data_IF_941714346464
#
_entry.id   IF_941714346464
#
_cell.length_a   1.000
_cell.length_b   1.000
_cell.length_c   1.000
_cell.angle_alpha   90.00
_cell.angle_beta   90.00
_cell.angle_gamma   90.00
#
_symmetry.space_group_name_H-M   'P 1'
#
loop_
_entity.id
_entity.type
_entity.pdbx_description
1 polymer ?
#
# COMPACT_ATOMS: atom_id res chain seq x y z
N UNK A 1 -13.74 -0.04 -15.12
CA UNK A 1 -14.55 0.88 -14.15
C UNK A 1 -15.33 1.10 -13.57
N UNK A 2 -16.91 0.81 -14.09
CA UNK A 2 -17.77 0.85 -13.91
C UNK A 2 -17.92 -0.54 -12.48
N UNK A 3 -17.38 -1.55 -12.63
CA UNK A 3 -17.94 -2.47 -11.43
C UNK A 3 -16.86 -2.22 -10.52
N UNK A 4 -16.08 -1.31 -10.39
CA UNK A 4 -15.17 -0.66 -9.31
C UNK A 4 -15.58 0.60 -8.43
N UNK A 5 -16.56 0.98 -9.23
CA UNK A 5 -17.76 2.38 -8.62
C UNK A 5 -18.84 1.71 -7.44
N UNK A 6 -18.91 2.96 -6.66
CA UNK A 6 -19.55 2.53 -5.32
C UNK A 6 -19.03 2.74 -4.13
N UNK A 7 -19.96 2.12 -3.20
CA UNK A 7 -19.42 2.56 -1.76
C UNK A 7 -18.62 0.93 -1.15
N UNK A 8 -17.97 1.70 0.14
CA UNK A 8 -16.86 0.38 0.40
C UNK A 8 -16.91 1.02 1.81
N UNK A 9 -16.84 -0.19 2.70
CA UNK A 9 -16.74 0.35 4.20
C UNK A 9 -15.10 0.68 4.18
N UNK A 10 -14.16 -0.20 3.50
CA UNK A 10 -12.57 0.30 3.63
C UNK A 10 -11.96 0.45 2.27
N UNK A 11 -11.06 1.53 2.43
CA UNK A 11 -10.45 1.55 0.80
C UNK A 11 -8.80 1.51 1.27
N UNK A 12 -7.93 0.48 0.89
CA UNK A 12 -6.47 -0.03 1.33
C UNK A 12 -5.87 -0.03 0.86
N UNK A 13 -4.73 0.26 0.77
CA UNK A 13 -3.50 0.44 -0.34
C UNK A 13 -2.90 -1.00 0.02
N UNK A 14 -2.02 -1.49 -1.10
CA UNK A 14 -1.58 -2.55 -0.75
C UNK A 14 0.02 -2.06 -0.76
N UNK A 15 0.51 -0.64 -1.20
CA UNK A 15 2.22 -0.34 -1.54
C UNK A 15 2.56 -0.21 -2.71
N UNK A 16 3.00 -0.83 -3.17
CA UNK A 16 4.38 -0.47 -4.25
C UNK A 16 5.24 0.95 -4.01
N UNK A 17 4.67 2.32 -3.50
CA UNK A 17 5.33 3.57 -3.29
C UNK A 17 3.99 4.24 -2.69
N UNK A 18 4.38 4.80 -1.97
CA UNK A 18 3.96 5.53 -0.59
C UNK A 18 2.59 6.61 -1.53
N UNK A 19 2.72 7.05 -2.72
CA UNK A 19 1.36 7.94 -3.62
C UNK A 19 0.19 6.91 -3.23
N UNK A 20 -0.02 5.78 -3.91
CA UNK A 20 -1.54 5.15 -3.60
C UNK A 20 -1.90 5.63 -2.73
N UNK A 21 -0.86 5.27 -1.09
CA UNK A 21 -1.91 6.58 0.19
C UNK A 21 -1.94 7.56 0.77
N UNK A 22 -0.96 8.25 -0.20
CA UNK A 22 -1.57 10.01 -0.49
C UNK A 22 -2.57 10.56 -1.03
N UNK A 23 -2.38 9.85 -2.50
CA UNK A 23 -3.71 9.64 -3.15
C UNK A 23 -5.36 9.34 -2.71
N UNK A 24 -5.12 8.24 -2.37
CA UNK A 24 -6.47 7.46 -1.13
C UNK A 24 -6.77 8.57 -0.27
N UNK A 25 -6.02 9.38 0.50
CA UNK A 25 -6.13 10.48 1.35
C UNK A 25 -6.80 11.60 0.58
N UNK A 26 -6.14 12.05 -0.22
CA UNK A 26 -6.55 13.37 -1.18
C UNK A 26 -7.68 13.17 -1.63
N UNK A 27 -8.55 11.81 -1.80
CA UNK A 27 -9.74 11.83 -2.29
C UNK A 27 -10.79 11.36 -1.12
N UNK A 28 -10.30 10.97 0.44
CA UNK A 28 -11.05 11.15 1.42
C UNK A 28 -11.61 8.94 1.03
N UNK A 29 -10.72 8.43 1.32
CA UNK A 29 -10.52 7.43 0.79
C UNK A 29 -9.94 6.44 2.02
N UNK A 30 -8.86 7.28 2.13
CA UNK A 30 -7.97 6.59 3.49
C UNK A 30 -8.77 6.79 5.01
N UNK A 31 -8.99 5.95 5.44
CA UNK A 31 -9.60 6.61 7.06
C UNK A 31 -8.43 6.71 8.13
N UNK A 32 -7.42 5.86 7.61
CA UNK A 32 -5.96 5.41 8.24
C UNK A 32 -4.64 5.16 7.77
N UNK A 33 -3.57 5.10 8.08
CA UNK A 33 -2.50 4.19 8.13
C UNK A 33 -2.56 3.40 7.78
N UNK A 34 -2.48 2.82 7.03
CA UNK A 34 -2.27 0.74 6.71
C UNK A 34 -0.84 0.45 7.23
N UNK A 35 -0.38 -0.75 7.05
CA UNK A 35 0.78 -1.43 6.92
C UNK A 35 1.96 -1.42 6.09
N UNK A 36 1.15 -0.67 4.59
CA UNK A 36 2.09 -0.61 3.68
C UNK A 36 2.00 0.57 3.40
N UNK A 37 1.42 1.58 3.45
CA UNK A 37 1.26 3.02 3.20
C UNK A 37 2.36 4.10 2.74
N UNK A 38 3.36 3.85 3.91
CA UNK A 38 4.75 4.10 4.15
C UNK A 38 6.19 3.63 3.53
N UNK A 39 6.11 2.41 2.96
CA UNK A 39 7.03 1.09 2.51
C UNK A 39 6.63 1.85 0.72
N UNK A 40 7.82 1.47 0.53
CA UNK A 40 8.15 1.11 -1.32
C UNK A 40 8.08 -0.53 -1.19
N UNK A 41 7.60 -1.56 -2.01
CA UNK A 41 7.39 -2.80 -2.53
C UNK A 41 7.52 -2.90 -3.79
N UNK A 42 7.96 -3.08 -4.42
CA UNK A 42 8.25 -3.39 -5.76
C UNK A 42 7.68 -4.83 -6.37
N UNK A 43 8.05 -5.33 -5.67
CA UNK A 43 7.59 -6.92 -5.98
C UNK A 43 5.86 -7.41 -5.49
N UNK A 44 5.06 -7.32 -6.27
CA UNK A 44 3.67 -7.79 -5.68
C UNK A 44 3.96 -9.16 -4.61
N UNK A 45 4.83 -9.99 -5.38
CA UNK A 45 4.90 -11.42 -4.83
C UNK A 45 5.29 -11.51 -3.37
N UNK A 46 6.51 -10.24 -3.37
CA UNK A 46 6.40 -10.40 -1.76
C UNK A 46 5.50 -10.10 -0.87
N UNK A 47 4.30 -8.94 -1.22
CA UNK A 47 3.20 -8.57 -0.53
C UNK A 47 2.12 -9.54 -0.13
N UNK A 48 2.05 -10.92 -1.28
CA UNK A 48 1.77 -11.74 -1.00
C UNK A 48 2.43 -12.66 -0.37
N UNK A 49 3.44 -12.85 -0.19
CA UNK A 49 3.88 -13.54 0.50
C UNK A 49 3.82 -13.31 2.12
N UNK A 50 4.06 -11.48 2.44
CA UNK A 50 3.98 -11.26 3.87
C UNK A 50 2.66 -11.35 4.33
N UNK A 51 1.47 -10.92 3.31
CA UNK A 51 0.34 -11.14 3.52
C UNK A 51 -0.34 -12.71 4.70
N UNK A 52 0.44 -14.00 3.32
CA UNK A 52 0.35 -15.30 3.90
C UNK A 52 0.93 -15.64 4.74
N UNK A 53 1.80 -14.89 5.25
CA UNK A 53 2.96 -15.32 6.34
C UNK A 53 2.39 -14.11 7.73
N UNK A 54 1.20 -13.63 7.71
CA UNK A 54 0.96 -12.94 8.73
C UNK A 54 1.59 -12.04 9.25
N UNK A 55 2.58 -11.24 8.55
CA UNK A 55 3.58 -10.16 8.26
C UNK A 55 4.33 -10.82 9.71
N UNK A 56 4.91 -12.38 9.57
CA UNK A 56 5.60 -12.75 11.03
C UNK A 56 6.87 -12.41 10.08
N UNK A 57 8.01 -11.87 11.34
CA UNK A 57 9.35 -11.23 11.20
C UNK A 57 9.33 -9.96 9.87
N UNK A 58 8.18 -9.34 9.94
CA UNK A 58 8.03 -8.22 9.03
C UNK A 58 8.78 -6.94 9.96
N UNK A 59 9.54 -6.01 9.23
CA UNK A 59 10.38 -4.94 9.87
C UNK A 59 10.70 -5.63 11.40
N UNK A 60 11.82 -6.92 11.70
CA UNK A 60 12.02 -7.53 12.85
C UNK A 60 13.93 -6.69 12.17
N UNK A 61 14.14 -6.15 13.36
CA UNK A 61 15.73 -5.67 12.93
C UNK A 61 16.37 -6.47 12.38
N UNK A 62 16.64 -7.61 13.18
CA UNK A 62 17.53 -8.67 12.32
C UNK A 62 17.83 -9.03 10.81
N UNK A 63 16.39 -8.36 9.88
CA UNK A 63 16.25 -8.59 8.41
C UNK A 63 16.52 -7.10 7.87
N UNK A 64 16.68 -6.33 8.58
CA UNK A 64 16.84 -4.30 8.45
C UNK A 64 18.50 -4.12 8.52
N UNK A 65 18.25 -2.72 7.33
CA UNK A 65 19.82 -2.25 7.20
C UNK A 65 19.16 -0.77 6.75
N UNK A 66 20.39 -0.13 7.75
CA UNK A 66 20.12 1.18 6.33
C UNK A 66 20.78 1.36 5.56
N UNK A 67 20.56 1.76 4.36
CA UNK A 67 20.69 2.08 3.04
C UNK A 67 21.61 3.27 3.40
N UNK A 68 22.73 3.38 2.20
CA UNK A 68 23.46 4.78 2.53
C UNK A 68 22.97 6.14 2.50
N UNK A 69 21.76 6.17 1.58
CA UNK A 69 21.43 7.11 1.01
C UNK A 69 20.42 7.98 2.23
N UNK A 70 19.48 9.18 2.32
CA UNK A 70 18.75 9.68 3.45
C UNK A 70 17.62 10.23 2.29
N UNK A 71 16.77 9.80 2.78
CA UNK A 71 15.47 10.49 1.53
C UNK A 71 15.12 12.42 3.11
N UNK A 72 14.92 12.95 2.05
CA UNK A 72 13.44 14.08 2.22
C UNK A 72 12.42 13.96 2.25
N UNK A 73 11.12 13.80 3.85
CA UNK A 73 9.89 13.25 3.07
C UNK A 73 9.35 14.89 4.20
N UNK A 74 7.91 14.40 3.77
CA UNK A 74 6.34 14.83 4.69
C UNK A 74 6.12 13.92 5.22
N UNK A 75 5.92 14.03 6.51
CA UNK A 75 4.91 12.95 7.35
C UNK A 75 3.68 13.48 7.19
N UNK A 76 2.28 12.61 7.55
CA UNK A 76 1.26 13.14 7.72
C UNK A 76 1.12 14.06 8.97
N UNK A 77 0.91 15.19 8.05
CA UNK A 77 0.14 16.77 9.49
C UNK A 77 1.52 17.52 9.67
N UNK A 78 2.80 17.16 9.30
CA UNK A 78 4.40 18.10 8.88
C UNK A 78 4.23 18.85 8.03
N UNK A 79 4.21 19.84 8.30
CA UNK A 79 4.54 20.79 7.21
C UNK A 79 5.95 21.03 6.90
N UNK A 80 6.74 20.37 7.86
CA UNK A 80 8.32 21.18 7.41
C UNK A 80 8.97 19.54 7.02
N UNK A 81 10.01 19.40 6.19
CA UNK A 81 10.94 18.29 5.53
C UNK A 81 11.58 17.53 6.67
N UNK A 82 11.49 16.49 6.96
CA UNK A 82 12.31 15.81 7.95
C UNK A 82 13.33 14.93 7.35
N UNK A 83 14.35 14.61 7.58
CA UNK A 83 15.27 14.07 7.41
C UNK A 83 15.01 12.66 7.75
N UNK A 84 14.72 11.38 6.66
CA UNK A 84 14.87 10.09 7.32
C UNK A 84 15.76 9.60 7.16
N UNK A 85 16.34 8.41 7.74
CA UNK A 85 17.03 7.24 6.97
C UNK A 85 16.07 6.32 5.93
N UNK A 86 16.49 5.72 4.94
CA UNK A 86 15.75 4.79 3.89
C UNK A 86 16.39 3.22 4.55
N UNK A 87 15.42 2.53 5.14
CA UNK A 87 15.73 1.21 5.53
C UNK A 87 15.11 0.23 4.79
N UNK A 88 15.67 -0.90 4.76
CA UNK A 88 15.18 -1.73 4.17
C UNK A 88 15.13 -3.09 4.77
N UNK A 89 14.06 -3.78 4.89
CA UNK A 89 13.74 -5.21 5.02
C UNK A 89 14.19 -6.18 4.13
N UNK A 90 15.13 -7.34 4.21
CA UNK A 90 15.13 -8.43 3.46
C UNK A 90 14.48 -9.15 2.98
N UNK A 91 13.89 -9.58 3.69
CA UNK A 91 13.05 -10.49 4.44
C UNK A 91 11.34 -10.84 3.23
N UNK A 92 11.23 -9.82 3.06
CA UNK A 92 9.83 -9.08 2.37
C UNK A 92 10.48 -7.95 1.05
N UNK A 93 11.94 -7.71 0.99
CA UNK A 93 12.29 -6.99 0.07
C UNK A 93 11.33 -5.53 -0.02
N UNK A 94 10.50 -4.78 1.41
CA UNK A 94 10.23 -3.84 1.33
C UNK A 94 11.36 -2.49 1.55
N UNK A 95 10.89 -1.54 1.48
CA UNK A 95 11.88 -0.21 2.06
C UNK A 95 10.80 0.69 2.54
N UNK A 96 11.46 1.22 4.19
CA UNK A 96 10.74 2.55 4.40
C UNK A 96 11.64 3.49 4.55
N UNK A 97 10.97 4.53 4.09
CA UNK A 97 10.93 5.90 3.47
C UNK A 97 11.28 6.78 5.35
N UNK A 98 10.25 6.67 5.90
CA UNK A 98 9.42 8.14 6.44
C UNK A 98 9.49 7.58 8.01
N UNK A 99 9.61 6.44 8.59
CA UNK A 99 9.27 5.85 9.50
C UNK A 99 10.63 6.37 10.36
N UNK A 100 11.88 6.55 9.98
CA UNK A 100 13.06 6.17 10.52
C UNK A 100 14.12 8.13 10.76
N UNK A 101 13.33 8.71 11.14
CA UNK A 101 13.55 10.29 11.56
C UNK A 101 15.89 10.23 11.77
N UNK A 102 16.36 11.12 10.95
CA UNK A 102 17.66 11.43 11.47
C UNK A 102 18.04 12.28 12.44
N UNK A 103 18.40 11.67 14.12
CA UNK A 103 18.45 12.28 14.67
C UNK A 103 20.20 12.28 14.97
N UNK A 104 20.88 13.91 15.33
CA UNK A 104 21.60 13.93 15.38
C UNK A 104 23.12 12.92 16.61
N UNK A 105 23.93 12.66 15.99
CA UNK A 105 24.32 11.64 16.76
C UNK A 105 24.01 10.23 17.42
N UNK A 106 22.93 10.12 17.12
CA UNK A 106 22.10 8.74 17.14
C UNK A 106 22.42 7.91 15.82
N UNK A 107 22.02 6.47 16.51
CA UNK A 107 21.48 5.56 15.31
C UNK A 107 20.45 5.39 15.04
N UNK A 108 20.18 4.85 13.49
CA UNK A 108 19.13 4.67 12.81
C UNK A 108 18.07 4.14 13.70
N UNK A 109 18.37 2.68 14.53
CA UNK A 109 17.51 2.39 14.81
C UNK A 109 17.23 2.59 16.32
N UNK A 110 17.34 3.95 16.88
CA UNK A 110 17.18 4.37 17.92
C UNK A 110 15.68 4.51 18.87
N UNK A 111 14.64 4.35 17.13
CA UNK A 111 13.82 4.85 17.02
C UNK A 111 12.63 3.60 16.98
N UNK A 112 13.57 2.28 16.95
CA UNK A 112 12.61 1.47 16.38
C UNK A 112 11.75 1.04 16.66
N UNK A 113 11.54 0.92 18.60
CA UNK A 113 10.68 0.04 19.34
C UNK A 113 9.44 0.86 18.82
N UNK A 114 9.40 2.12 18.36
CA UNK A 114 8.15 3.35 18.79
C UNK A 114 7.51 2.97 17.23
N UNK A 115 8.40 2.74 16.22
CA UNK A 115 8.31 2.20 14.94
C UNK A 115 7.82 1.44 14.54
N UNK A 116 8.07 -0.10 15.64
CA UNK A 116 7.73 -1.27 15.59
C UNK A 116 5.92 -1.09 15.95
N UNK A 117 6.26 -0.69 17.15
CA UNK A 117 4.76 -0.67 17.67
C UNK A 117 4.02 0.06 17.37
N UNK A 118 4.22 1.29 16.59
CA UNK A 118 2.78 1.32 15.67
C UNK A 118 3.03 1.01 14.22
N UNK A 119 3.86 -0.04 13.74
CA UNK A 119 3.54 -0.82 12.71
C UNK A 119 2.83 -1.82 13.05
N UNK A 120 2.58 -2.74 14.41
CA UNK A 120 2.39 -3.51 14.52
C UNK A 120 0.92 -3.30 14.81
N UNK A 121 0.72 -2.10 15.88
CA UNK A 121 -0.86 -1.36 15.78
C UNK A 121 -1.88 -0.94 14.59
N UNK A 122 -0.91 -0.68 12.93
CA UNK A 122 -0.99 -0.71 11.96
C UNK A 122 -1.99 -1.92 11.21
N UNK A 123 -0.99 -2.99 11.33
CA UNK A 123 -1.53 -4.28 10.95
C UNK A 123 -2.43 -5.23 12.13
N UNK A 124 -2.34 -4.85 13.29
CA UNK A 124 -3.82 -5.43 14.11
C UNK A 124 -5.15 -4.62 13.34
N UNK A 125 -5.14 -3.78 13.29
CA UNK A 125 -5.77 -2.54 12.65
C UNK A 125 -6.57 -2.75 11.20
N UNK A 126 -5.13 -3.76 10.40
CA UNK A 126 -5.51 -4.04 8.92
C UNK A 126 -6.50 -5.19 9.44
N UNK A 127 -5.96 -6.66 9.85
CA UNK A 127 -6.63 -7.70 10.47
C UNK A 127 -8.17 -7.24 10.99
N UNK A 128 -8.52 -6.19 11.80
CA UNK A 128 -9.61 -5.89 11.88
C UNK A 128 -10.62 -5.83 11.26
N UNK A 129 -9.80 -4.61 10.12
CA UNK A 129 -10.72 -4.01 9.05
C UNK A 129 -11.11 -5.31 8.18
N UNK A 130 -9.92 -6.18 7.61
CA UNK A 130 -10.46 -7.65 6.81
C UNK A 130 -11.29 -8.10 7.19
N UNK A 131 -11.80 -8.97 8.76
CA UNK A 131 -12.36 -9.67 8.98
C UNK A 131 -13.82 -8.78 9.79
N UNK A 132 -14.03 -7.51 9.67
CA UNK A 132 -15.36 -6.84 10.03
C UNK A 132 -16.30 -6.20 8.92
N UNK A 133 -15.38 -5.74 7.98
CA UNK A 133 -15.85 -5.10 6.80
C UNK A 133 -16.44 -5.67 5.40
N UNK A 134 -17.79 -5.32 5.23
CA UNK A 134 -18.79 -6.20 4.78
C UNK A 134 -17.82 -5.91 2.89
N UNK A 135 -17.60 -5.05 2.88
CA UNK A 135 -17.05 -4.82 1.39
C UNK A 135 -15.52 -3.64 1.15
N UNK A 136 -14.33 -4.35 0.75
CA UNK A 136 -13.31 -3.91 0.84
C UNK A 136 -12.34 -3.44 -0.55
N UNK A 137 -12.04 -2.27 -1.11
CA UNK A 137 -11.04 -1.94 -2.05
C UNK A 137 -9.87 -1.93 -1.58
N UNK A 138 -9.01 -3.40 -2.08
CA UNK A 138 -7.26 -2.92 -2.41
C UNK A 138 -7.02 -1.97 -3.52
N UNK A 139 -6.13 -1.45 -3.04
CA UNK A 139 -5.62 -0.75 -3.98
C UNK A 139 -3.72 -0.95 -4.38
N UNK A 140 -3.24 -1.48 -5.63
CA UNK A 140 -1.86 -2.31 -5.49
C UNK A 140 -1.57 -1.18 -7.33
N UNK A 141 -0.52 -0.92 -6.96
CA UNK A 141 0.24 -0.42 -8.22
C UNK A 141 1.15 -1.31 -8.21
N UNK A 142 1.68 -2.13 -9.80
CA UNK A 142 2.20 -2.96 -10.35
C UNK A 142 1.74 -4.07 -10.04
N UNK A 143 2.97 -5.27 -10.89
CA UNK A 143 1.87 -6.81 -10.81
C UNK A 143 1.46 -6.96 -11.94
N UNK A 144 2.14 -8.52 -11.90
CA UNK A 144 1.73 -8.96 -13.32
C UNK A 144 0.48 -10.09 -13.06
N UNK A 145 -0.12 -10.76 -14.21
CA UNK A 145 -1.38 -11.64 -14.03
C UNK A 145 -1.44 -12.62 -13.12
N UNK A 146 -0.44 -13.65 -12.97
CA UNK A 146 0.43 -14.54 -12.19
C UNK A 146 0.73 -14.08 -10.85
N UNK A 147 1.03 -12.83 -10.41
CA UNK A 147 0.73 -12.28 -9.03
C UNK A 147 0.01 -11.82 -8.29
N UNK A 148 -0.99 -11.60 -9.28
CA UNK A 148 -2.49 -11.15 -9.43
C UNK A 148 -3.35 -11.81 -9.12
N UNK A 149 -3.43 -13.14 -9.26
CA UNK A 149 -3.64 -14.24 -9.54
C UNK A 149 -3.89 -14.80 -7.69
N UNK A 150 -2.41 -15.01 -7.71
CA UNK A 150 -2.00 -15.16 -6.23
C UNK A 150 -2.17 -13.81 -4.98
N UNK A 151 -1.75 -12.82 -5.20
CA UNK A 151 -2.60 -12.18 -4.39
C UNK A 151 -4.67 -12.19 -3.92
N UNK A 152 -5.31 -12.57 -5.02
CA UNK A 152 -6.80 -12.80 -5.11
C UNK A 152 -6.93 -13.91 -3.95
N UNK A 153 -5.91 -15.33 -4.57
CA UNK A 153 -5.85 -16.07 -3.88
C UNK A 153 -5.95 -15.88 -1.86
N UNK A 154 -4.75 -15.47 -1.96
CA UNK A 154 -4.27 -15.15 -0.49
C UNK A 154 -5.19 -14.19 -0.10
N UNK A 155 -5.77 -12.87 -0.47
CA UNK A 155 -7.35 -12.35 0.25
C UNK A 155 -8.18 -12.99 0.58
N UNK A 156 -8.66 -13.94 -0.49
CA UNK A 156 -9.61 -15.27 -0.15
C UNK A 156 -9.56 -15.51 0.69
N UNK A 157 -8.52 -16.09 1.36
CA UNK A 157 -8.31 -16.70 2.46
C UNK A 157 -8.47 -15.93 3.69
N UNK A 158 -7.88 -14.59 3.76
CA UNK A 158 -7.77 -13.95 4.87
C UNK A 158 -8.98 -12.79 5.20
N UNK A 159 -9.30 -12.30 4.08
CA UNK A 159 -10.80 -11.34 4.21
C UNK A 159 -12.19 -12.47 4.17
N UNK A 160 -13.05 -11.54 5.00
CA UNK A 160 -14.13 -12.58 5.41
C UNK A 160 -15.58 -12.25 4.58
N UNK A 161 -15.26 -10.95 4.44
CA UNK A 161 -16.29 -10.86 3.51
C UNK A 161 -16.24 -10.37 1.59
N UNK A 162 -16.84 -9.73 1.24
CA UNK A 162 -16.31 -8.88 -0.09
C UNK A 162 -14.90 -8.19 -0.22
N UNK A 163 -14.43 -8.46 -1.32
CA UNK A 163 -13.49 -7.63 -1.72
C UNK A 163 -12.94 -7.22 -3.23
N UNK A 164 -12.36 -5.97 -3.88
CA UNK A 164 -11.80 -6.22 -4.92
C UNK A 164 -10.71 -5.37 -4.69
N UNK A 165 -9.51 -6.09 -5.91
CA UNK A 165 -8.62 -5.09 -6.02
C UNK A 165 -8.87 -4.25 -7.31
N UNK A 166 -8.60 -2.94 -7.02
CA UNK A 166 -7.93 -2.41 -8.13
C UNK A 166 -6.50 -2.32 -7.91
N UNK A 167 -5.66 -2.71 -9.81
CA UNK A 167 -4.76 -3.80 -9.91
C UNK A 167 -4.35 -2.11 -11.08
N UNK A 168 -3.21 -1.67 -10.68
CA UNK A 168 -2.74 -0.27 -11.70
C UNK A 168 -1.94 -1.10 -12.38
N UNK A 169 -1.72 -1.47 -13.72
CA UNK A 169 -0.63 -1.69 -14.38
C UNK A 169 0.34 -1.37 -15.08
N UNK A 170 1.31 -0.55 -14.85
CA UNK A 170 2.30 0.79 -15.46
C UNK A 170 2.85 0.37 -17.16
N UNK A 171 2.06 0.49 -18.04
CA UNK A 171 2.39 -0.25 -18.98
C UNK A 171 1.74 1.11 -20.43
N UNK A 172 1.43 1.51 -20.02
CA UNK A 172 0.34 2.84 -20.87
C UNK A 172 1.27 3.86 -21.00
N UNK A 173 0.97 4.52 -22.05
CA UNK A 173 1.42 5.83 -22.00
C UNK A 173 0.67 6.95 -21.28
N UNK A 174 0.79 8.02 -21.49
CA UNK A 174 0.56 8.80 -20.33
C UNK A 174 -0.93 9.53 -20.38
N UNK A 175 -1.37 9.42 -19.00
CA UNK A 175 -3.13 9.41 -19.79
C UNK A 175 -3.86 8.68 -20.29
N UNK A 176 -3.16 7.47 -20.72
CA UNK A 176 -3.90 6.38 -21.12
C UNK A 176 -4.25 5.57 -19.98
N UNK A 177 -5.47 4.85 -20.04
CA UNK A 177 -6.34 4.36 -18.83
C UNK A 177 -7.67 3.37 -19.22
N UNK A 178 -6.95 2.07 -19.54
CA UNK A 178 -7.54 0.94 -20.44
C UNK A 178 -7.78 -0.24 -19.38
N UNK A 179 -9.01 -0.22 -19.33
CA UNK A 179 -9.24 -1.63 -18.84
C UNK A 179 -8.45 -2.93 -19.75
N UNK A 180 -7.95 -4.23 -18.84
CA UNK A 180 -7.73 -5.03 -18.69
C UNK A 180 -8.45 -6.52 -18.81
N UNK A 181 -8.57 -7.57 -19.82
CA UNK A 181 -9.61 -8.57 -19.15
C UNK A 181 -8.51 -9.96 -18.67
N UNK A 182 -7.91 -9.84 -17.52
CA UNK A 182 -7.30 -10.98 -17.01
C UNK A 182 -8.02 -12.49 -16.23
N UNK A 183 -9.23 -12.13 -16.48
CA UNK A 183 -10.36 -13.35 -16.68
C UNK A 183 -10.36 -13.83 -14.88
N UNK A 184 -9.99 -12.78 -14.09
CA UNK A 184 -10.12 -12.92 -12.82
C UNK A 184 -11.08 -12.27 -12.42
N UNK A 185 -11.74 -12.80 -11.16
CA UNK A 185 -13.06 -12.54 -10.29
C UNK A 185 -13.22 -11.42 -9.60
N UNK A 186 -11.97 -11.27 -8.60
CA UNK A 186 -11.56 -9.83 -8.02
C UNK A 186 -10.57 -8.72 -8.17
N UNK A 187 -9.97 -8.93 -9.01
CA UNK A 187 -8.98 -8.46 -9.58
C UNK A 187 -9.33 -7.51 -10.76
N UNK A 188 -9.30 -6.05 -11.07
CA UNK A 188 -9.34 -5.23 -12.04
C UNK A 188 -8.56 -4.41 -12.48
N UNK A 189 -7.76 -4.98 -13.09
CA UNK A 189 -6.25 -4.31 -13.88
C UNK A 189 -6.78 -3.56 -14.67
N UNK A 190 -6.07 -2.11 -14.27
CA UNK A 190 -6.06 -1.16 -15.21
C UNK A 190 -4.87 -0.60 -15.76
N UNK A 191 -4.69 -0.66 -17.14
CA UNK A 191 -3.52 -0.16 -17.48
C UNK A 191 -3.61 1.17 -17.53
N UNK A 192 -1.90 1.80 -16.79
CA UNK A 192 -1.91 3.30 -16.65
C UNK A 192 0.06 3.49 -17.06
N UNK A 193 -0.23 5.27 -17.69
CA UNK A 193 1.39 5.42 -17.35
C UNK A 193 1.85 4.89 -16.06
N UNK A 194 3.63 4.80 -16.13
CA UNK A 194 4.11 4.21 -14.99
C UNK A 194 4.42 5.85 -13.92
N UNK A 195 3.98 7.30 -14.34
CA UNK A 195 3.71 7.95 -13.64
C UNK A 195 2.46 8.21 -12.54
N UNK A 196 2.89 7.32 -11.43
CA UNK A 196 2.21 7.40 -10.27
C UNK A 196 1.84 9.07 -9.48
N UNK A 197 2.15 9.81 -10.06
CA UNK A 197 1.80 11.65 -9.65
C UNK A 197 0.73 11.70 -10.31
N UNK A 198 0.41 11.45 -11.57
CA UNK A 198 -0.20 12.01 -12.28
C UNK A 198 -1.82 11.77 -12.00
N UNK A 199 -1.93 13.34 -11.66
CA UNK A 199 -3.48 13.58 -10.90
C UNK A 199 -4.92 13.03 -11.66
N UNK A 200 -4.76 13.63 -13.02
CA UNK A 200 -5.89 13.23 -14.12
C UNK A 200 -5.99 11.75 -13.97
N UNK A 201 -4.92 10.73 -13.95
CA UNK A 201 -5.35 9.36 -13.61
C UNK A 201 -5.77 9.04 -12.18
N UNK A 202 -5.56 9.47 -11.40
CA UNK A 202 -6.36 8.97 -10.11
C UNK A 202 -7.60 10.20 -9.90
N UNK A 203 -7.60 11.23 -10.14
CA UNK A 203 -9.01 11.52 -10.49
C UNK A 203 -10.33 10.29 -11.07
N UNK A 204 -9.78 10.32 -11.94
CA UNK A 204 -10.60 9.32 -12.94
C UNK A 204 -10.69 7.94 -12.41
N UNK A 205 -9.63 7.14 -11.76
CA UNK A 205 -9.73 6.26 -10.68
C UNK A 205 -10.88 6.34 -9.76
N UNK A 206 -10.30 7.28 -9.14
CA UNK A 206 -11.36 7.46 -7.54
C UNK A 206 -12.84 8.11 -7.85
N UNK A 207 -12.93 9.05 -8.59
CA UNK A 207 -14.01 10.00 -8.05
C UNK A 207 -15.33 9.50 -7.92
N UNK A 208 -15.30 7.92 -8.40
CA UNK A 208 -17.18 7.61 -8.12
C UNK A 208 -16.84 6.37 -7.17
N UNK A 209 -15.74 6.43 -6.20
CA UNK A 209 -15.81 5.53 -5.33
C UNK A 209 -15.73 6.39 -3.93
N UNK A 210 -16.87 5.93 -3.40
CA UNK A 210 -17.14 6.21 -1.90
C UNK A 210 -16.93 5.68 -0.49
N UNK A 211 -16.64 6.16 0.40
CA UNK A 211 -16.55 5.06 1.79
C UNK A 211 -17.92 5.14 2.30
N UNK A 212 -18.40 4.44 3.21
CA UNK A 212 -19.75 4.35 3.53
C UNK A 212 -19.09 4.76 5.00
N UNK A 213 -20.46 5.94 5.56
CA UNK A 213 -20.29 6.85 6.42
C UNK A 213 -20.86 6.16 7.37
N UNK A 214 -20.73 5.14 7.99
CA UNK A 214 -21.19 4.35 9.22
C UNK A 214 -20.00 4.02 9.79
#
# INVERSE_FOLDING_TARGET
MKKLQGIYDDVISLGENCYTAIHLKKYRLRKYSGPLDWFESPNLSSINTLLKNNFIDFMVLKNMYAMPEQNIVFNDGVIQPVFSHIIKDTKYNVTSYHDFPVIPNEDWFITYHDFKQKLDRRIDNFYEKIHHSQSILFVRWGGNLTEALELQTVLSNIVKNNFKILLLYPTGLENEINELEWGLDHVFPIQVSSNYQNKRTWYILLKDIHLNSK
#
